data_IF_699370409212
#
_entry.id   IF_699370409212
#
_cell.length_a   1.000
_cell.length_b   1.000
_cell.length_c   1.000
_cell.angle_alpha   90.00
_cell.angle_beta   90.00
_cell.angle_gamma   90.00
#
_symmetry.space_group_name_H-M   'P 1'
#
loop_
_entity.id
_entity.type
_entity.pdbx_description
1 polymer ?
#
# COMPACT_ATOMS: atom_id res chain seq x y z
N UNK A 1 9.80 6.09 3.45
CA UNK A 1 8.88 5.15 2.79
C UNK A 1 7.70 4.66 3.72
N UNK A 2 7.77 4.34 4.76
CA UNK A 2 6.83 4.28 5.69
C UNK A 2 6.19 5.65 6.55
N UNK A 3 6.79 6.37 6.66
CA UNK A 3 6.34 7.81 6.63
C UNK A 3 5.96 8.83 5.83
N UNK A 4 6.13 7.95 4.70
CA UNK A 4 5.61 8.55 3.44
C UNK A 4 3.74 7.67 2.99
N UNK A 5 3.81 6.63 3.11
CA UNK A 5 2.79 6.08 3.11
C UNK A 5 1.63 6.49 4.44
N UNK A 6 2.55 6.39 6.03
CA UNK A 6 1.89 7.27 6.69
C UNK A 6 0.87 8.13 7.01
N UNK A 7 1.58 9.51 6.23
CA UNK A 7 0.88 10.62 5.96
C UNK A 7 0.28 10.61 4.90
N UNK A 8 0.17 9.89 3.83
CA UNK A 8 -0.83 9.48 2.77
C UNK A 8 -2.04 9.05 3.54
N UNK A 9 -1.88 8.09 4.17
CA UNK A 9 -3.12 7.17 5.26
C UNK A 9 -3.86 8.35 6.03
N UNK A 10 -2.95 9.33 6.69
CA UNK A 10 -3.10 10.66 7.89
C UNK A 10 -4.04 11.72 6.94
N UNK A 11 -3.66 11.91 5.71
CA UNK A 11 -4.57 12.87 4.89
C UNK A 11 -5.80 12.31 4.33
N UNK A 12 -6.04 11.05 4.20
CA UNK A 12 -7.45 10.57 3.68
C UNK A 12 -7.83 9.87 5.05
N UNK A 13 -7.65 10.47 5.96
CA UNK A 13 -8.25 9.69 7.48
C UNK A 13 -8.33 8.03 7.95
N UNK A 14 -7.41 7.66 7.23
CA UNK A 14 -6.99 5.92 7.10
C UNK A 14 -6.48 5.45 8.20
N UNK A 15 -5.22 6.35 8.57
CA UNK A 15 -4.02 5.97 9.68
C UNK A 15 -4.58 4.98 10.87
N UNK A 16 -5.67 5.23 11.38
CA UNK A 16 -6.04 4.99 13.08
C UNK A 16 -6.66 3.42 12.21
N UNK A 17 -7.41 3.46 10.90
CA UNK A 17 -7.85 1.87 10.53
C UNK A 17 -6.61 0.88 10.14
N UNK A 18 -5.41 1.47 9.40
CA UNK A 18 -4.91 0.81 8.82
C UNK A 18 -4.08 0.39 10.49
N UNK A 19 -3.31 0.99 11.34
CA UNK A 19 -3.11 0.70 12.62
C UNK A 19 -3.96 -0.24 13.36
N UNK A 20 -4.84 -0.49 13.37
CA UNK A 20 -5.65 -1.31 14.22
C UNK A 20 -5.90 -2.70 13.60
N UNK A 21 -5.30 -3.23 12.46
CA UNK A 21 -4.80 -4.46 11.85
C UNK A 21 -4.12 -4.99 12.60
N UNK A 22 -3.07 -4.45 13.06
CA UNK A 22 -1.94 -5.01 13.38
C UNK A 22 -2.01 -6.10 15.10
N UNK A 23 -1.61 -7.40 14.55
CA UNK A 23 -1.13 -8.24 15.34
C UNK A 23 -2.52 -9.19 15.11
N UNK A 24 -3.66 -8.68 14.00
CA UNK A 24 -4.89 -9.75 14.37
C UNK A 24 -4.46 -10.54 13.06
N UNK A 25 -5.27 -12.12 13.04
CA UNK A 25 -5.18 -13.11 12.27
C UNK A 25 -5.42 -12.65 11.00
N UNK A 26 -4.35 -13.09 9.41
CA UNK A 26 -4.97 -13.12 8.34
C UNK A 26 -6.32 -13.27 8.07
N UNK A 27 -7.53 -13.88 8.66
CA UNK A 27 -9.04 -14.37 8.23
C UNK A 27 -9.79 -13.07 8.88
N UNK A 28 -8.99 -11.74 10.08
CA UNK A 28 -9.95 -10.44 9.84
C UNK A 28 -8.91 -9.12 9.98
N UNK A 29 -8.03 -9.99 8.86
CA UNK A 29 -6.97 -8.41 8.68
C UNK A 29 -7.00 -8.03 7.12
N UNK A 30 -7.90 -8.16 6.77
CA UNK A 30 -7.65 -7.88 5.25
C UNK A 30 -8.23 -6.28 5.21
N UNK A 31 -7.65 -5.19 4.74
CA UNK A 31 -7.80 -4.05 4.14
C UNK A 31 -7.25 -3.31 2.96
N UNK A 32 -8.34 -2.80 2.60
CA UNK A 32 -7.46 -2.72 1.30
C UNK A 32 -7.98 -1.16 0.46
N UNK A 33 -7.49 -0.15 0.26
CA UNK A 33 -7.71 0.94 -0.73
C UNK A 33 -6.97 1.43 -1.47
N UNK A 34 -7.69 2.82 -2.11
CA UNK A 34 -7.26 3.10 -3.55
C UNK A 34 -7.09 4.43 -3.49
N UNK A 35 -5.77 5.11 -3.83
CA UNK A 35 -6.01 6.72 -4.23
C UNK A 35 -5.75 6.85 -5.70
N UNK A 36 -6.99 7.40 -6.14
CA UNK A 36 -6.97 7.27 -7.69
C UNK A 36 -7.35 8.41 -7.91
N UNK A 37 -6.27 8.97 -9.53
CA UNK A 37 -6.15 10.33 -9.60
C UNK A 37 -7.73 10.93 -10.31
N UNK A 38 -7.35 12.66 -9.61
CA UNK A 38 -9.09 13.19 -10.39
C UNK A 38 -8.46 14.28 -11.39
N UNK A 39 -9.31 14.64 -12.11
CA UNK A 39 -9.07 15.62 -13.07
C UNK A 39 -8.09 16.65 -13.14
N UNK A 40 -7.59 16.93 -11.84
CA UNK A 40 -6.88 17.85 -11.47
C UNK A 40 -5.70 17.13 -11.01
N UNK A 41 -5.28 15.99 -11.01
CA UNK A 41 -4.04 15.54 -10.71
C UNK A 41 -2.59 15.52 -11.00
N UNK A 42 -1.89 15.75 -10.53
CA UNK A 42 -0.42 15.71 -10.84
C UNK A 42 0.44 14.27 -11.37
N UNK A 43 -0.62 13.14 -11.20
CA UNK A 43 -0.61 12.01 -11.14
C UNK A 43 -1.46 11.19 -11.74
N UNK A 44 -1.31 9.95 -12.64
CA UNK A 44 -2.39 9.41 -13.59
C UNK A 44 -2.53 7.79 -13.11
N UNK A 45 -1.27 7.45 -12.19
CA UNK A 45 -1.76 6.25 -11.80
C UNK A 45 -2.05 5.83 -10.84
N UNK A 46 -3.47 5.07 -10.14
CA UNK A 46 -3.24 4.78 -9.37
C UNK A 46 -2.48 4.05 -8.30
N UNK A 47 -3.11 4.54 -6.47
CA UNK A 47 -1.57 3.72 -5.89
C UNK A 47 -2.47 2.84 -4.84
N UNK A 48 -2.41 1.70 -4.99
CA UNK A 48 -2.68 -0.09 -3.69
C UNK A 48 -2.41 0.67 -3.13
N UNK A 49 -2.80 0.83 -1.74
CA UNK A 49 -2.38 0.30 -0.25
C UNK A 49 -3.58 -0.91 0.63
N UNK A 50 -2.83 -2.09 0.36
CA UNK A 50 -3.11 -3.20 1.06
C UNK A 50 -2.72 -3.44 2.33
N UNK A 51 -3.16 -3.91 3.38
CA UNK A 51 -2.54 -4.70 4.53
C UNK A 51 -3.45 -5.96 4.81
N UNK A 52 -2.55 -7.28 5.29
CA UNK A 52 -3.11 -8.68 4.87
C UNK A 52 -2.07 -9.21 6.67
N UNK A 53 -2.79 -8.90 7.64
CA UNK A 53 -2.25 -8.93 9.01
C UNK A 53 -0.94 -8.21 9.21
N UNK A 54 0.51 -8.68 8.99
CA UNK A 54 1.79 -8.20 9.14
C UNK A 54 2.40 -7.76 7.41
N UNK A 55 1.71 -8.25 6.86
CA UNK A 55 2.05 -7.43 5.15
C UNK A 55 1.21 -6.52 4.81
N UNK A 56 1.95 -5.81 4.13
CA UNK A 56 1.42 -4.63 3.40
C UNK A 56 2.16 -4.59 2.05
N UNK A 57 1.09 -4.22 1.04
CA UNK A 57 1.41 -4.81 -0.55
C UNK A 57 0.96 -3.35 -0.72
N UNK A 58 2.52 -2.62 -1.55
CA UNK A 58 1.96 -1.44 -2.30
C UNK A 58 2.31 -1.24 -3.61
N UNK A 59 1.38 -0.46 -4.24
CA UNK A 59 1.18 -1.02 -6.10
C UNK A 59 1.03 0.21 -6.75
N UNK A 60 1.45 0.82 -7.86
CA UNK A 60 0.73 1.32 -9.37
C UNK A 60 0.03 0.11 -9.59
N UNK A 61 -0.94 0.47 -10.55
CA UNK A 61 -1.47 -0.58 -11.31
C UNK A 61 -1.69 0.60 -12.50
N UNK A 62 -1.65 -0.40 -13.84
CA UNK A 62 -2.33 0.14 -15.02
C UNK A 62 -3.62 -0.67 -15.55
N UNK A 63 -5.29 -0.39 -16.01
CA UNK A 63 -5.42 -1.38 -17.04
C UNK A 63 -5.33 -1.21 -18.66
N UNK A 64 -4.95 -2.48 -19.11
CA UNK A 64 -4.53 -2.91 -20.23
C UNK A 64 -6.34 -3.77 -20.71
N UNK A 65 -5.88 -3.62 -21.60
CA UNK A 65 -7.48 -4.36 -22.66
C UNK A 65 -8.30 -5.43 -21.92
N UNK A 66 -6.93 -6.26 -21.66
CA UNK A 66 -7.83 -7.87 -20.93
C UNK A 66 -6.64 -8.08 -19.38
N UNK A 67 -6.57 -7.00 -19.13
CA UNK A 67 -5.06 -7.35 -17.63
C UNK A 67 -5.06 -5.64 -16.94
N UNK A 68 -5.31 -6.20 -15.26
CA UNK A 68 -4.05 -5.57 -14.89
C UNK A 68 -2.57 -5.20 -14.68
N UNK A 69 -1.72 -4.30 -14.98
CA UNK A 69 -0.43 -4.62 -14.64
C UNK A 69 -0.31 -4.11 -13.99
N UNK A 70 0.53 -4.54 -12.77
CA UNK A 70 1.41 -3.54 -11.63
C UNK A 70 3.13 -3.77 -11.51
N UNK A 71 3.08 -2.25 -11.58
CA UNK A 71 4.48 -1.83 -11.53
C UNK A 71 4.77 -0.19 -11.22
N UNK A 72 5.54 -0.60 -9.94
CA UNK A 72 5.99 -1.49 -8.89
C UNK A 72 4.33 -2.08 -8.33
N UNK A 73 5.25 -3.73 -8.05
CA UNK A 73 4.10 -3.82 -6.64
C UNK A 73 5.49 -4.29 -5.85
N UNK A 74 5.31 -3.98 -4.59
CA UNK A 74 6.14 -4.39 -3.37
C UNK A 74 5.68 -4.81 -2.53
N UNK A 75 5.92 -5.85 -1.54
CA UNK A 75 5.51 -6.57 -0.34
C UNK A 75 6.08 -5.75 0.76
N UNK A 76 5.81 -5.83 1.93
CA UNK A 76 6.35 -5.43 3.56
C UNK A 76 6.23 -6.33 4.48
N UNK A 77 6.64 -7.00 5.33
CA UNK A 77 6.33 -7.18 6.25
C UNK A 77 6.77 -6.46 7.41
N UNK A 78 6.00 -5.68 8.12
CA UNK A 78 5.17 -4.76 8.97
C UNK A 78 5.20 -5.15 10.26
N UNK A 79 5.94 -4.10 11.21
CA UNK A 79 5.61 -4.54 12.64
C UNK A 79 5.49 -3.35 13.01
N UNK A 80 5.35 -2.65 13.75
CA UNK A 80 4.92 -1.26 14.53
C UNK A 80 6.13 -0.39 14.86
N UNK A 81 7.28 -0.75 14.30
CA UNK A 81 8.67 0.11 14.64
C UNK A 81 9.01 0.22 12.92
N UNK A 82 9.04 -0.99 11.77
CA UNK A 82 9.61 -1.38 10.90
C UNK A 82 9.24 -2.33 10.35
N UNK A 83 9.28 -1.46 8.87
CA UNK A 83 8.71 -2.21 7.74
C UNK A 83 9.90 -2.92 7.00
N UNK A 84 9.70 -3.72 6.55
CA UNK A 84 11.13 -4.73 6.19
C UNK A 84 10.19 -4.96 4.75
N UNK A 85 11.10 -4.77 3.83
CA UNK A 85 10.63 -5.81 2.40
C UNK A 85 11.06 -6.63 2.30
N UNK A 86 10.27 -7.42 1.54
CA UNK A 86 9.90 -8.90 1.24
C UNK A 86 10.01 -9.43 -0.14
N UNK A 87 9.46 -8.42 -1.31
CA UNK A 87 9.74 -8.77 -2.66
C UNK A 87 9.41 -7.27 -3.12
N UNK A 88 10.04 -7.13 -4.45
CA UNK A 88 9.57 -5.88 -5.60
C UNK A 88 9.16 -6.72 -6.68
N UNK A 89 8.61 -6.44 -7.45
CA UNK A 89 7.62 -7.00 -8.97
C UNK A 89 7.45 -5.65 -9.55
N UNK A 90 8.55 -6.05 -10.95
CA UNK A 90 8.25 -5.07 -12.04
C UNK A 90 7.87 -5.69 -13.27
N UNK A 91 6.91 -5.86 -14.09
CA UNK A 91 6.36 -6.07 -15.21
C UNK A 91 7.20 -6.01 -15.90
N UNK A 92 8.12 -5.49 -16.23
CA UNK A 92 9.05 -5.85 -17.48
C UNK A 92 10.74 -6.72 -17.12
N UNK A 93 10.84 -6.64 -15.59
CA UNK A 93 12.03 -6.97 -15.00
C UNK A 93 11.86 -7.95 -14.35
N UNK A 94 10.40 -8.81 -14.02
CA UNK A 94 10.47 -9.92 -12.79
C UNK A 94 9.93 -9.66 -11.88
N UNK A 95 10.14 -10.76 -11.08
CA UNK A 95 9.47 -10.57 -9.14
C UNK A 95 11.25 -10.74 -8.78
N UNK A 96 11.43 -10.06 -7.98
CA UNK A 96 12.72 -10.15 -6.98
C UNK A 96 12.49 -10.14 -5.58
N UNK A 97 12.66 -11.71 -4.99
CA UNK A 97 12.48 -11.56 -3.51
C UNK A 97 13.95 -11.70 -2.86
N UNK A 98 13.52 -11.04 -1.40
CA UNK A 98 14.85 -10.94 -0.79
C UNK A 98 15.25 -12.09 -0.43
N UNK A 99 14.24 -12.73 0.52
CA UNK A 99 14.72 -14.19 0.71
C UNK A 99 15.67 -15.20 -0.32
N UNK A 100 15.47 -14.70 -1.42
CA UNK A 100 16.10 -16.10 -2.19
C UNK A 100 17.30 -14.68 -3.13
N UNK A 101 17.75 -14.29 -2.34
CA UNK A 101 18.86 -13.21 -3.04
C UNK A 101 18.89 -12.57 -4.35
N UNK A 102 17.49 -12.63 -4.87
CA UNK A 102 16.84 -11.92 -6.02
C UNK A 102 17.12 -10.33 -6.00
N UNK A 103 16.73 -9.88 -5.25
CA UNK A 103 17.61 -8.51 -4.45
C UNK A 103 17.89 -7.99 -3.09
N UNK A 104 19.10 -7.29 -3.06
CA UNK A 104 19.61 -7.25 -1.98
C UNK A 104 18.36 -6.09 -0.75
N UNK A 105 18.31 -6.39 0.29
CA UNK A 105 17.36 -5.98 1.44
C UNK A 105 18.10 -4.01 1.10
N UNK A 106 19.18 -3.71 0.70
CA UNK A 106 19.47 -2.21 0.89
C UNK A 106 18.91 -1.85 -0.60
N UNK A 107 18.94 -2.83 -1.71
CA UNK A 107 18.69 -2.09 -2.62
C UNK A 107 17.18 -1.76 -2.83
N UNK A 108 15.68 -3.00 -2.04
CA UNK A 108 14.96 -2.83 -1.84
C UNK A 108 14.61 -1.71 -0.97
N UNK A 109 14.58 -1.65 -0.09
CA UNK A 109 14.86 -0.44 1.09
C UNK A 109 15.09 1.03 0.22
N UNK A 110 16.13 1.06 -0.92
CA UNK A 110 16.60 2.37 -1.46
C UNK A 110 15.88 2.52 -2.60
N UNK A 111 15.25 1.72 -3.37
CA UNK A 111 13.99 1.54 -4.03
C UNK A 111 12.84 2.09 -3.71
N UNK A 112 12.37 1.56 -2.74
CA UNK A 112 11.04 2.02 -1.78
C UNK A 112 11.03 3.23 -1.06
N UNK A 113 11.90 3.95 -0.75
CA UNK A 113 12.17 5.39 -0.02
C UNK A 113 12.22 6.39 -1.25
N UNK A 114 13.33 5.74 -2.30
CA UNK A 114 13.10 7.06 -4.33
C UNK A 114 11.47 6.92 -4.60
N UNK A 115 10.57 5.62 -4.58
CA UNK A 115 9.74 5.36 -4.90
C UNK A 115 8.53 6.29 -4.00
N UNK A 116 8.93 6.04 -2.80
CA UNK A 116 7.55 6.82 -1.76
C UNK A 116 7.90 8.35 -1.64
N UNK A 117 9.16 8.60 -1.75
CA UNK A 117 9.53 10.38 -2.23
C UNK A 117 8.67 10.73 -3.39
N UNK A 118 9.02 10.21 -4.45
CA UNK A 118 7.71 10.65 -5.88
C UNK A 118 6.12 10.33 -5.61
N UNK A 119 6.01 9.76 -4.24
CA UNK A 119 4.90 9.81 -3.95
C UNK A 119 4.29 10.78 -3.32
N UNK A 120 5.18 11.67 -2.60
CA UNK A 120 4.82 12.98 -1.79
C UNK A 120 4.82 13.97 -2.95
N UNK A 121 5.73 14.13 -3.35
CA UNK A 121 6.21 14.64 -4.80
C UNK A 121 5.04 15.02 -5.66
N UNK A 122 4.41 14.03 -6.17
CA UNK A 122 3.43 13.89 -6.96
C UNK A 122 1.65 14.32 -6.53
N UNK A 123 2.08 14.37 -5.14
CA UNK A 123 0.49 14.96 -4.62
C UNK A 123 -0.46 13.54 -4.20
N UNK A 124 0.52 12.38 -3.70
CA UNK A 124 -0.62 11.35 -3.75
C UNK A 124 -1.52 11.36 -2.25
N UNK A 125 -0.46 12.58 -1.40
CA UNK A 125 -1.13 12.65 -0.32
C UNK A 125 -2.38 13.71 0.11
N UNK A 126 -2.41 14.42 -0.81
CA UNK A 126 -3.75 15.85 -1.16
C UNK A 126 -4.78 15.31 -1.62
N UNK A 127 -5.65 15.36 -0.64
CA UNK A 127 -6.97 14.69 -0.93
C UNK A 127 -7.80 15.79 -1.73
N UNK A 128 -7.04 16.92 -2.32
CA UNK A 128 -7.78 17.95 -3.28
C UNK A 128 -7.90 17.34 -4.69
N UNK A 129 -6.58 16.95 -4.96
CA UNK A 129 -6.56 16.05 -6.36
C UNK A 129 -6.29 14.43 -6.58
N UNK A 130 -6.68 13.63 -5.38
CA UNK A 130 -6.55 12.53 -4.87
C UNK A 130 -7.81 11.93 -4.33
N UNK A 131 -8.58 10.76 -5.31
CA UNK A 131 -9.67 10.53 -4.58
C UNK A 131 -9.50 9.05 -3.74
N UNK A 132 -9.93 8.96 -2.51
CA UNK A 132 -9.58 7.64 -1.97
C UNK A 132 -10.99 6.64 -2.08
N UNK A 133 -10.86 5.44 -2.79
CA UNK A 133 -12.10 4.22 -2.74
C UNK A 133 -11.60 2.83 -1.75
N UNK A 134 -12.49 2.73 -0.96
CA UNK A 134 -12.38 1.30 -0.04
C UNK A 134 -12.96 0.42 -0.71
N UNK A 135 -12.01 -0.55 -1.15
CA UNK A 135 -11.96 -1.74 -2.52
C UNK A 135 -12.64 -3.29 -0.93
N UNK A 136 -11.67 -3.28 0.44
CA UNK A 136 -12.01 -3.92 1.29
C UNK A 136 -11.56 -3.92 2.63
N UNK A 137 -12.55 -3.87 3.42
CA UNK A 137 -12.15 -3.12 5.02
C UNK A 137 -12.67 -4.50 5.78
N UNK A 138 -12.29 -5.28 6.77
CA UNK A 138 -12.95 -6.33 7.75
C UNK A 138 -13.75 -5.71 8.29
N UNK A 139 -15.25 -6.41 8.54
CA UNK A 139 -16.06 -6.20 9.73
C UNK A 139 -15.57 -6.18 10.53
N UNK A 140 -15.45 -4.91 11.16
CA UNK A 140 -15.23 -5.41 13.10
C UNK A 140 -16.95 -5.05 12.96
N UNK A 141 -17.59 -5.92 13.05
CA UNK A 141 -19.14 -6.07 13.56
C UNK A 141 -19.15 -5.56 14.93
N UNK A 142 -18.78 -4.56 15.60
CA UNK A 142 -19.31 -4.41 16.78
C UNK A 142 -20.38 -4.16 17.27
N UNK A 143 -21.53 -5.47 16.84
CA UNK A 143 -22.61 -5.49 17.65
C UNK A 143 -22.50 -5.92 18.91
N UNK A 144 -22.59 -5.11 19.89
CA UNK A 144 -22.95 -5.94 21.88
C UNK A 144 -23.92 -7.24 21.10
N UNK A 145 -24.04 -8.47 21.41
CA UNK A 145 -24.62 -9.13 21.85
C UNK A 145 -25.27 -8.63 23.39
N UNK A 146 -26.64 -8.11 23.28
CA UNK A 146 -27.31 -8.29 24.39
C UNK A 146 -27.88 -9.14 24.57
N UNK A 147 -27.63 -9.28 25.85
CA UNK A 147 -27.97 -10.35 26.92
C UNK A 147 -29.32 -10.11 27.71
#
# INVERSE_FOLDING_TARGET
MQDAIEAILQAYGVLDEFIALEGLAESEALWHIEILPQASSTFSQPLVIARISNTVILAHYSTETWDVVYDPLMEYNVTLKKWTPLCLQRHYEGHFKVADGGISLEEAQKFGREWAARLIERGYHDIAVGQLRRVATSRHSTVPSKL
#
